data_IF_880624189471
#
_entry.id   IF_880624189471
#
_cell.length_a   1.000
_cell.length_b   1.000
_cell.length_c   1.000
_cell.angle_alpha   90.00
_cell.angle_beta   90.00
_cell.angle_gamma   90.00
#
_symmetry.space_group_name_H-M   'P 1'
#
loop_
_entity.id
_entity.type
_entity.pdbx_description
1 polymer ?
#
# COMPACT_ATOMS: atom_id res chain seq x y z
N UNK A 1 6.41 -10.48 17.97
CA UNK A 1 5.44 -11.09 18.06
C UNK A 1 5.43 -11.89 16.90
N UNK A 2 4.56 -13.68 17.02
CA UNK A 2 4.55 -14.02 14.97
C UNK A 2 3.90 -13.75 14.62
N UNK A 3 3.95 -14.03 13.23
CA UNK A 3 2.88 -13.63 12.26
C UNK A 3 1.42 -14.40 12.40
N UNK A 4 1.34 -15.18 12.48
CA UNK A 4 -0.19 -16.33 13.40
C UNK A 4 -0.74 -15.29 14.19
N UNK A 5 0.07 -15.09 14.97
CA UNK A 5 -0.94 -14.41 16.28
C UNK A 5 -1.75 -12.91 15.74
N UNK A 6 -0.30 -12.32 15.05
CA UNK A 6 -0.54 -11.03 14.57
C UNK A 6 -1.80 -11.08 13.75
N UNK A 7 -2.10 -11.86 12.59
CA UNK A 7 -3.02 -11.99 12.09
C UNK A 7 -4.21 -12.44 12.52
N UNK A 8 -4.27 -13.57 13.65
CA UNK A 8 -5.38 -13.42 14.48
C UNK A 8 -5.67 -12.86 15.24
N UNK A 9 -5.01 -11.79 15.98
CA UNK A 9 -5.64 -10.27 16.46
C UNK A 9 -5.95 -9.71 15.38
N UNK A 10 -5.93 -9.31 13.98
CA UNK A 10 -6.41 -8.46 13.10
C UNK A 10 -8.00 -9.41 12.60
N UNK A 11 -8.21 -11.03 12.33
CA UNK A 11 -9.19 -11.08 12.16
C UNK A 11 -10.24 -11.15 13.23
N UNK A 12 -9.78 -11.34 14.29
CA UNK A 12 -10.72 -11.32 15.61
C UNK A 12 -11.36 -10.19 16.33
N UNK A 13 -10.75 -8.76 15.29
CA UNK A 13 -10.97 -7.25 15.24
C UNK A 13 -11.90 -7.26 14.36
N UNK A 14 -11.20 -7.59 13.37
CA UNK A 14 -12.17 -6.86 12.35
C UNK A 14 -12.84 -8.06 11.09
N UNK A 15 -12.81 -9.63 11.20
CA UNK A 15 -13.39 -10.74 10.69
C UNK A 15 -12.80 -10.87 9.37
N UNK A 16 -14.12 -10.43 8.90
CA UNK A 16 -13.77 -11.13 7.14
C UNK A 16 -12.79 -10.05 6.02
N UNK A 17 -12.68 -8.88 6.74
CA UNK A 17 -11.64 -8.11 6.49
C UNK A 17 -10.19 -8.43 6.45
N UNK A 18 -10.05 -9.52 7.17
CA UNK A 18 -8.69 -10.41 7.29
C UNK A 18 -8.73 -11.49 6.43
N UNK A 19 -8.36 -11.35 5.16
CA UNK A 19 -8.81 -12.54 4.14
C UNK A 19 -7.33 -13.71 4.42
N UNK A 20 -6.28 -13.44 4.40
CA UNK A 20 -5.38 -14.66 4.29
C UNK A 20 -4.09 -14.17 4.76
N UNK A 21 -3.01 -14.74 5.64
CA UNK A 21 -1.80 -14.88 5.54
C UNK A 21 -0.96 -15.60 4.94
N UNK A 22 0.23 -14.59 4.49
CA UNK A 22 0.98 -14.81 3.38
C UNK A 22 2.13 -14.90 4.22
N UNK A 23 2.76 -15.98 4.56
CA UNK A 23 4.16 -16.13 5.23
C UNK A 23 4.99 -16.86 4.41
N UNK A 24 4.42 -18.11 3.56
CA UNK A 24 5.84 -18.90 3.34
C UNK A 24 6.37 -17.88 2.01
N UNK A 25 7.81 -18.17 2.27
CA UNK A 25 9.18 -17.39 1.74
C UNK A 25 9.18 -15.87 1.59
N UNK A 26 8.07 -15.54 2.27
CA UNK A 26 8.33 -13.83 2.87
C UNK A 26 8.62 -13.35 3.83
N UNK A 27 9.49 -12.54 3.89
CA UNK A 27 9.48 -11.70 5.54
C UNK A 27 9.96 -9.78 5.15
N UNK A 28 9.19 -9.46 5.53
CA UNK A 28 8.48 -9.63 7.07
C UNK A 28 6.82 -10.64 5.86
N UNK A 29 6.48 -11.48 6.98
CA UNK A 29 5.27 -12.07 6.18
C UNK A 29 3.84 -10.97 6.45
N UNK A 30 3.00 -11.12 5.17
CA UNK A 30 2.36 -10.18 4.58
C UNK A 30 0.72 -10.99 5.29
N UNK A 31 -0.15 -9.86 6.05
CA UNK A 31 -1.66 -10.24 6.20
C UNK A 31 -2.56 -9.33 4.59
N UNK A 32 -3.07 -10.31 4.00
CA UNK A 32 -3.92 -9.80 2.73
C UNK A 32 -5.25 -9.09 3.81
N UNK A 33 -5.70 -7.88 3.27
CA UNK A 33 -6.78 -7.07 3.52
C UNK A 33 -7.62 -6.84 2.30
N UNK A 34 -9.21 -6.50 3.05
CA UNK A 34 -9.85 -6.03 2.05
C UNK A 34 -9.40 -4.43 1.65
N UNK A 35 -9.38 -3.85 0.63
CA UNK A 35 -8.30 -2.81 0.65
C UNK A 35 -9.43 -1.32 1.28
N UNK A 36 -10.70 -1.48 1.34
CA UNK A 36 -11.65 -1.06 2.46
C UNK A 36 -11.08 -0.44 3.74
N UNK A 37 -10.56 -1.93 4.24
CA UNK A 37 -10.27 -1.89 5.68
C UNK A 37 -8.83 -1.29 5.85
N UNK A 38 -7.79 -1.11 4.91
CA UNK A 38 -6.89 -0.92 5.05
C UNK A 38 -6.14 0.41 6.11
N UNK A 39 -7.33 1.33 6.31
CA UNK A 39 -7.21 2.68 7.13
C UNK A 39 -7.60 2.25 8.49
N UNK A 40 -8.20 1.74 8.69
CA UNK A 40 -8.87 0.68 10.11
C UNK A 40 -7.95 -0.14 10.94
N UNK A 41 -7.59 -1.17 9.86
CA UNK A 41 -6.42 -2.10 9.79
C UNK A 41 -5.72 -1.77 10.65
N UNK A 42 -4.61 -0.31 9.84
CA UNK A 42 -3.15 0.20 10.21
C UNK A 42 -3.96 1.08 11.20
N UNK A 43 -4.36 1.83 11.45
CA UNK A 43 -4.89 2.58 13.00
C UNK A 43 -4.49 1.00 14.28
N UNK A 44 -5.24 0.19 13.94
CA UNK A 44 -5.21 -1.33 15.29
C UNK A 44 -4.14 -0.97 15.28
N UNK A 45 -2.98 -1.38 14.56
CA UNK A 45 -1.55 -1.73 14.09
C UNK A 45 -1.08 -0.96 15.02
N UNK A 46 -0.87 0.36 14.43
CA UNK A 46 -0.31 1.11 15.43
C UNK A 46 -0.58 1.26 16.57
N UNK A 47 -1.67 1.55 17.20
CA UNK A 47 -2.66 2.34 18.34
C UNK A 47 -2.57 1.05 19.36
N UNK A 48 -2.81 0.03 19.11
CA UNK A 48 -2.79 -1.38 20.12
C UNK A 48 -1.53 -1.69 20.71
N UNK A 49 -1.04 -1.29 22.18
CA UNK A 49 -0.11 -1.77 22.66
C UNK A 49 0.93 -2.94 22.80
N UNK A 50 0.14 -3.94 21.89
CA UNK A 50 0.91 -5.13 22.38
C UNK A 50 1.59 -5.13 20.45
N UNK A 51 1.48 -4.31 19.50
CA UNK A 51 1.32 -4.38 17.98
C UNK A 51 2.35 -3.61 17.97
N UNK A 52 1.99 -1.99 18.30
CA UNK A 52 3.15 -0.70 18.53
C UNK A 52 3.77 -0.71 17.03
N UNK A 53 3.04 -0.94 15.85
CA UNK A 53 3.66 -1.02 14.49
C UNK A 53 3.84 1.08 14.22
N UNK A 54 4.54 1.52 14.93
CA UNK A 54 4.67 2.97 14.82
C UNK A 54 5.71 3.41 13.73
N UNK A 55 6.34 2.34 12.99
CA UNK A 55 7.35 3.08 11.25
C UNK A 55 6.58 2.00 10.36
N UNK A 56 6.15 3.01 9.13
CA UNK A 56 6.11 2.75 7.90
C UNK A 56 7.16 2.80 7.07
N UNK A 57 8.18 1.09 6.81
CA UNK A 57 9.00 1.56 6.18
C UNK A 57 9.00 1.62 4.78
N UNK A 58 8.20 1.19 4.11
CA UNK A 58 7.92 0.85 2.72
C UNK A 58 6.28 1.10 2.18
N UNK A 59 5.58 1.79 1.58
CA UNK A 59 4.75 1.39 0.72
C UNK A 59 4.62 1.23 -0.43
N UNK A 60 4.32 0.15 -1.63
CA UNK A 60 4.73 0.25 -2.51
C UNK A 60 3.76 -0.29 -3.27
N UNK A 61 3.55 0.20 -5.03
CA UNK A 61 2.25 -0.74 -5.02
C UNK A 61 2.55 -1.56 -6.20
N UNK A 62 1.99 -2.96 -6.98
CA UNK A 62 2.75 -3.88 -7.60
C UNK A 62 1.67 -4.08 -8.72
N UNK A 63 1.75 -4.14 -9.89
CA UNK A 63 1.46 -4.59 -11.05
C UNK A 63 1.34 -6.18 -11.07
N UNK A 64 -0.27 -6.82 -10.93
CA UNK A 64 -0.16 -8.12 -11.59
C UNK A 64 -0.35 -7.99 -13.03
N UNK A 65 -0.76 -9.18 -13.25
CA UNK A 65 -1.08 -9.47 -14.59
C UNK A 65 -2.65 -9.16 -14.57
N UNK A 66 -3.37 -9.32 -13.96
CA UNK A 66 -4.73 -9.30 -13.42
C UNK A 66 -5.44 -8.08 -12.59
N UNK A 67 -4.32 -7.76 -11.51
CA UNK A 67 -4.74 -6.84 -10.94
C UNK A 67 -3.85 -6.18 -9.73
N UNK A 68 -3.78 -5.00 -9.60
CA UNK A 68 -2.85 -4.43 -8.24
C UNK A 68 -2.99 -4.57 -7.19
N UNK A 69 -2.01 -4.34 -6.23
CA UNK A 69 -2.00 -4.34 -5.14
C UNK A 69 -0.95 -3.62 -4.41
N UNK A 70 -1.45 -3.02 -3.35
CA UNK A 70 -0.57 -2.03 -2.48
C UNK A 70 0.16 -2.83 -1.23
N UNK A 71 1.43 -2.93 -1.13
CA UNK A 71 1.87 -3.55 0.16
C UNK A 71 2.88 -2.76 1.16
N UNK A 72 2.07 -2.57 2.19
CA UNK A 72 2.79 -2.04 3.11
C UNK A 72 4.12 -2.98 4.24
N UNK A 73 4.85 -2.20 4.08
CA UNK A 73 6.05 -2.38 5.43
C UNK A 73 5.82 -2.18 6.40
N UNK A 74 5.96 -2.91 7.74
CA UNK A 74 5.69 -2.52 9.00
C UNK A 74 6.57 -2.71 10.27
N UNK A 75 6.61 -1.74 10.74
CA UNK A 75 7.99 -2.11 11.79
C UNK A 75 7.50 -1.85 13.26
N UNK A 76 7.82 -2.39 13.94
CA UNK A 76 7.60 -1.70 15.93
C UNK A 76 8.68 -1.81 16.23
N UNK A 77 9.32 -0.30 16.50
CA UNK A 77 10.53 0.16 16.90
C UNK A 77 10.26 -0.72 18.31
N UNK A 78 9.22 -0.43 18.78
CA UNK A 78 9.29 -1.07 20.73
C UNK A 78 9.34 -2.50 21.06
N UNK A 79 8.93 -3.04 20.10
CA UNK A 79 8.55 -4.38 20.04
C UNK A 79 9.75 -5.54 19.16
N UNK A 80 10.52 -4.84 18.11
CA UNK A 80 11.45 -5.06 17.52
C UNK A 80 10.41 -6.20 16.53
N UNK A 81 9.59 -6.09 16.06
CA UNK A 81 8.78 -7.20 15.22
C UNK A 81 8.14 -6.58 13.74
N UNK A 82 8.45 -6.96 12.70
CA UNK A 82 7.96 -6.55 11.27
C UNK A 82 6.82 -7.57 10.63
N UNK A 83 5.77 -7.07 9.98
CA UNK A 83 4.65 -7.31 9.81
C UNK A 83 4.35 -6.44 7.94
N UNK A 84 3.94 -7.34 6.97
CA UNK A 84 3.32 -6.65 5.96
C UNK A 84 1.78 -6.61 5.75
N UNK A 85 1.48 -5.30 5.85
CA UNK A 85 -0.20 -5.41 5.11
C UNK A 85 -0.23 -5.02 3.54
N UNK A 86 -1.31 -5.81 2.85
CA UNK A 86 -1.04 -6.09 1.79
C UNK A 86 -2.59 -6.00 0.64
N UNK A 87 -3.44 -5.29 0.17
CA UNK A 87 -4.66 -5.01 -0.19
C UNK A 87 -4.71 -5.38 -1.79
N UNK A 88 -5.48 -5.81 -2.40
CA UNK A 88 -5.50 -6.67 -3.50
C UNK A 88 -6.54 -5.38 -4.20
N UNK A 89 -6.22 -4.89 -5.51
CA UNK A 89 -7.14 -3.89 -6.51
C UNK A 89 -7.45 -4.20 -7.65
N UNK A 90 -8.24 -3.82 -7.88
CA UNK A 90 -9.18 -4.06 -9.49
C UNK A 90 -8.09 -3.40 -10.47
N UNK A 91 -8.03 -3.63 -11.76
CA UNK A 91 -7.25 -2.81 -12.48
C UNK A 91 -7.75 -1.65 -12.88
N UNK A 92 -9.04 -1.62 -12.92
CA UNK A 92 -9.88 -0.63 -12.85
C UNK A 92 -10.23 0.03 -12.24
N UNK A 93 -10.51 1.41 -12.37
CA UNK A 93 -10.29 2.23 -10.92
C UNK A 93 -9.91 1.84 -9.97
N UNK A 94 -8.62 1.58 -9.98
CA UNK A 94 -7.94 0.91 -8.50
C UNK A 94 -7.57 1.99 -7.22
N UNK A 95 -9.08 2.17 -5.99
CA UNK A 95 -8.51 2.54 -5.33
C UNK A 95 -8.86 2.44 -3.67
N UNK A 96 -8.50 3.06 -2.52
CA UNK A 96 -8.25 2.03 -1.33
C UNK A 96 -8.35 4.02 -0.43
N UNK A 97 -8.49 3.21 0.70
CA UNK A 97 -8.34 4.42 2.06
C UNK A 97 -6.47 4.67 1.63
N UNK A 98 -6.57 6.33 2.21
CA UNK A 98 -4.90 6.45 2.53
C UNK A 98 -4.57 6.53 4.38
N UNK A 99 -3.73 5.71 3.90
CA UNK A 99 -3.09 5.47 5.53
C UNK A 99 -1.89 6.96 5.82
N UNK A 100 -1.85 7.68 5.21
CA UNK A 100 -1.48 9.22 5.41
C UNK A 100 -1.92 9.67 7.14
N UNK A 101 -2.53 9.56 7.61
CA UNK A 101 -3.40 10.06 9.01
C UNK A 101 -2.58 8.84 9.78
N UNK A 102 -2.46 7.75 9.16
CA UNK A 102 -1.93 6.48 10.82
C UNK A 102 -0.02 7.09 10.46
N UNK A 103 0.36 7.05 9.36
CA UNK A 103 1.86 7.29 8.72
C UNK A 103 2.03 8.37 8.11
N UNK A 104 2.60 9.61 8.85
CA UNK A 104 2.59 10.61 7.87
C UNK A 104 3.51 10.39 6.63
N UNK A 105 4.62 9.80 6.72
CA UNK A 105 5.82 8.79 5.59
C UNK A 105 4.84 8.73 4.66
N UNK A 106 3.45 8.15 4.71
CA UNK A 106 2.93 7.34 3.67
C UNK A 106 2.86 8.43 2.27
N UNK A 107 2.07 9.47 2.58
CA UNK A 107 2.22 10.74 1.93
C UNK A 107 2.78 10.43 0.56
N UNK A 108 3.80 10.81 0.57
CA UNK A 108 5.18 10.57 -0.25
C UNK A 108 5.33 9.13 -0.50
N UNK A 109 4.94 8.14 -0.52
CA UNK A 109 4.97 6.71 -0.94
C UNK A 109 3.57 6.37 -1.75
N UNK A 110 2.45 7.06 -1.27
CA UNK A 110 1.03 7.26 -1.96
C UNK A 110 0.83 7.95 -3.40
N UNK A 111 1.92 9.04 -2.98
CA UNK A 111 2.12 10.42 -4.11
C UNK A 111 3.14 9.31 -5.51
N UNK A 112 3.89 9.00 -5.05
CA UNK A 112 4.85 7.97 -5.96
C UNK A 112 3.94 7.01 -6.45
N UNK A 113 3.34 5.83 -5.56
CA UNK A 113 2.50 4.63 -6.20
C UNK A 113 1.18 5.37 -7.03
N UNK A 114 0.61 6.61 -6.83
CA UNK A 114 -0.51 7.43 -7.77
C UNK A 114 0.25 7.52 -8.79
N UNK A 115 1.57 8.17 -8.65
CA UNK A 115 2.13 8.47 -10.52
C UNK A 115 2.52 7.47 -11.15
N UNK A 116 2.61 6.56 -10.83
CA UNK A 116 3.86 5.94 -11.48
C UNK A 116 2.59 3.99 -11.39
N UNK A 117 1.47 4.36 -11.02
CA UNK A 117 0.66 3.42 -11.25
C UNK A 117 -1.10 3.57 -11.39
N UNK A 118 -0.96 4.81 -10.84
CA UNK A 118 -2.64 5.40 -10.97
C UNK A 118 -3.92 4.78 -9.82
N UNK A 119 -2.90 4.46 -8.74
CA UNK A 119 -3.92 3.97 -7.83
C UNK A 119 -4.07 5.44 -6.98
N UNK A 120 -5.48 5.23 -6.61
CA UNK A 120 -6.00 6.38 -5.91
C UNK A 120 -6.08 6.17 -4.21
N UNK A 121 -5.54 6.77 -3.64
CA UNK A 121 -5.45 6.57 -2.25
C UNK A 121 -6.71 7.47 -1.87
N UNK A 122 -7.96 7.57 -1.23
CA UNK A 122 -8.97 8.23 -1.00
C UNK A 122 -8.76 8.82 0.62
N UNK A 123 -8.64 9.99 0.58
CA UNK A 123 -8.79 11.36 1.50
C UNK A 123 -7.53 11.33 1.89
N UNK A 124 -6.01 11.45 0.90
CA UNK A 124 -5.04 11.88 0.90
C UNK A 124 -5.35 13.24 1.21
N UNK A 125 -4.14 13.91 1.68
CA UNK A 125 -3.90 15.23 1.91
C UNK A 125 -3.41 15.81 0.88
N UNK A 126 -2.70 15.00 -0.33
CA UNK A 126 -1.86 15.99 -1.18
C UNK A 126 -1.66 14.69 -2.24
N UNK A 127 -2.89 13.98 -2.94
CA UNK A 127 -2.47 13.34 -4.15
C UNK A 127 -2.28 13.81 -4.96
N UNK A 128 -0.80 14.44 -5.74
CA UNK A 128 -0.62 14.73 -6.96
C UNK A 128 0.88 14.11 -7.20
N UNK A 129 1.51 14.03 -8.73
CA UNK A 129 2.52 13.44 -8.78
C UNK A 129 3.47 14.05 -8.33
N UNK A 130 4.34 13.22 -8.28
CA UNK A 130 5.68 13.60 -7.14
C UNK A 130 7.41 13.36 -8.08
N UNK A 131 7.10 12.24 -9.47
CA UNK A 131 8.40 11.67 -10.12
C UNK A 131 8.23 12.56 -11.40
N UNK A 132 7.11 12.14 -11.92
CA UNK A 132 6.63 12.90 -13.28
C UNK A 132 6.41 13.97 -13.53
N UNK A 133 6.55 15.08 -14.76
CA UNK A 133 6.05 16.38 -14.86
C UNK A 133 4.62 16.11 -14.76
N UNK A 134 3.54 17.31 -14.15
CA UNK A 134 2.04 17.12 -14.62
C UNK A 134 1.35 17.12 -15.82
N UNK A 135 1.88 17.35 -16.61
CA UNK A 135 1.42 16.62 -17.79
C UNK A 135 1.60 15.94 -18.44
N UNK A 136 2.43 15.22 -17.73
CA UNK A 136 2.78 13.36 -18.34
C UNK A 136 1.62 12.70 -18.55
N UNK A 137 1.41 11.99 -19.45
CA UNK A 137 0.30 11.17 -20.09
C UNK A 137 0.25 9.70 -19.21
N UNK A 138 -0.43 9.45 -18.92
CA UNK A 138 -0.43 7.50 -18.22
C UNK A 138 0.68 7.07 -17.00
N UNK A 139 0.43 6.61 -16.54
CA UNK A 139 1.42 5.58 -15.15
C UNK A 139 2.67 4.68 -16.01
N UNK A 140 3.66 5.14 -16.01
CA UNK A 140 4.82 4.38 -16.69
C UNK A 140 5.02 2.99 -16.07
N UNK A 141 4.85 2.36 -14.78
CA UNK A 141 4.94 1.48 -14.08
C UNK A 141 4.09 0.49 -14.20
N UNK A 142 2.59 0.73 -15.12
CA UNK A 142 1.63 -0.34 -15.58
C UNK A 142 2.56 -1.46 -16.72
N UNK A 143 2.21 -2.19 -16.36
CA UNK A 143 2.82 -3.34 -17.44
C UNK A 143 1.89 -3.44 -18.74
N UNK A 144 0.64 -2.74 -18.90
CA UNK A 144 0.39 -2.13 -20.05
C UNK A 144 0.63 -0.79 -20.48
N UNK A 145 1.31 -0.22 -19.91
CA UNK A 145 1.54 1.43 -20.45
C UNK A 145 2.26 1.60 -21.92
N UNK A 146 2.29 1.83 -22.88
CA UNK A 146 2.98 2.51 -23.75
C UNK A 146 3.39 3.95 -23.88
N UNK A 147 4.76 4.01 -24.13
CA UNK A 147 5.84 5.40 -24.27
C UNK A 147 4.67 5.86 -25.37
N UNK A 148 4.75 7.33 -24.41
CA UNK A 148 4.52 8.41 -26.26
C UNK A 148 6.04 8.12 -27.09
N UNK A 149 5.78 8.42 -28.69
CA UNK A 149 7.03 8.46 -29.31
C UNK A 149 7.42 9.26 -29.08
N UNK A 150 7.15 10.90 -28.16
CA UNK A 150 7.65 11.94 -28.00
C UNK A 150 7.10 12.55 -26.87
N UNK A 151 7.79 13.46 -26.35
CA UNK A 151 7.55 14.09 -25.35
C UNK A 151 8.17 15.56 -25.77
N UNK A 152 7.21 16.85 -25.24
CA UNK A 152 7.58 18.19 -25.92
C UNK A 152 8.72 17.92 -27.19
N UNK A 153 7.88 17.35 -28.04
CA UNK A 153 8.40 17.75 -29.27
C UNK A 153 10.10 17.06 -29.27
N UNK A 154 10.57 16.10 -28.17
CA UNK A 154 11.40 15.42 -28.11
C UNK A 154 10.98 14.00 -28.06
N UNK A 155 12.03 13.42 -29.09
CA UNK A 155 11.63 11.73 -28.99
C UNK A 155 12.15 11.13 -28.23
N UNK A 156 11.25 9.78 -27.42
CA UNK A 156 12.08 9.45 -26.12
C UNK A 156 11.96 8.03 -26.60
#
# INVERSE_FOLDING_TARGET
MEPQALFDAVKAKFGDAALELQDAGFRPAFVVITPASIADVARFLRDDPAMRFDSLMCLSGVDYKDRFAVACHLYSMRHRHAIGLKACLPKENPSLPSVDAVWPAANFMERETFDLFGIVFEGSRDLRRILLPEDWEGHPLRKDYKYPDSYHGIKV
#
